data_IF_069453284195
#
_entry.id   IF_069453284195
#
_cell.length_a   1.000
_cell.length_b   1.000
_cell.length_c   1.000
_cell.angle_alpha   90.00
_cell.angle_beta   90.00
_cell.angle_gamma   90.00
#
_symmetry.space_group_name_H-M   'P 1'
#
loop_
_entity.id
_entity.type
_entity.pdbx_description
1 polymer ?
#
# COMPACT_ATOMS: atom_id res chain seq x y z
N UNK A 1 -11.00 8.30 -25.04
CA UNK A 1 -11.71 8.01 -24.43
C UNK A 1 -11.07 8.23 -22.60
N UNK A 2 -10.82 8.99 -22.09
CA UNK A 2 -9.75 9.33 -20.91
C UNK A 2 -10.59 9.65 -19.49
N UNK A 3 -10.77 8.22 -18.93
CA UNK A 3 -11.27 8.24 -17.72
C UNK A 3 -10.65 8.03 -16.97
N UNK A 4 -9.78 9.08 -16.16
CA UNK A 4 -9.26 9.15 -14.96
C UNK A 4 -10.56 8.80 -13.84
N UNK A 5 -10.13 7.74 -13.70
CA UNK A 5 -10.34 7.24 -12.24
C UNK A 5 -9.22 7.87 -11.47
N UNK A 6 -9.89 7.89 -9.73
CA UNK A 6 -9.52 9.22 -9.14
C UNK A 6 -7.84 8.58 -9.23
N UNK A 7 -7.04 9.56 -8.67
CA UNK A 7 -5.62 9.53 -8.90
C UNK A 7 -5.59 8.44 -8.03
N UNK A 8 -4.99 7.20 -8.18
CA UNK A 8 -4.66 6.34 -7.31
C UNK A 8 -3.84 7.17 -5.93
N UNK A 9 -2.74 7.82 -6.38
CA UNK A 9 -1.75 8.55 -5.44
C UNK A 9 -2.56 8.94 -4.42
N UNK A 10 -4.02 9.73 -4.48
CA UNK A 10 -4.88 10.13 -3.28
C UNK A 10 -5.26 9.22 -2.71
N UNK A 11 -6.06 8.11 -3.39
CA UNK A 11 -6.21 6.36 -2.08
C UNK A 11 -5.36 5.93 -1.64
N UNK A 12 -3.80 5.74 -1.87
CA UNK A 12 -3.05 5.06 -1.68
C UNK A 12 -2.29 6.05 -0.66
N UNK A 13 -2.03 7.02 -1.11
CA UNK A 13 -1.74 8.22 0.25
C UNK A 13 -2.74 7.98 1.82
N UNK A 14 -3.64 8.20 1.49
CA UNK A 14 -4.80 8.10 2.51
C UNK A 14 -4.73 7.31 3.01
N UNK A 15 -4.83 5.53 2.30
CA UNK A 15 -4.65 4.54 3.09
C UNK A 15 -3.27 4.33 3.71
N UNK A 16 -2.08 5.10 3.10
CA UNK A 16 -0.36 5.19 3.55
C UNK A 16 -0.89 5.78 5.03
N UNK A 17 -1.75 6.95 4.51
CA UNK A 17 -1.72 7.89 6.24
C UNK A 17 -2.33 6.91 7.35
N UNK A 18 -3.24 5.94 6.97
CA UNK A 18 -4.45 5.46 7.70
C UNK A 18 -3.56 4.65 9.22
N UNK A 19 -2.89 3.98 7.91
CA UNK A 19 -2.05 2.21 7.92
C UNK A 19 -0.54 3.40 9.06
N UNK A 20 0.11 4.35 8.48
CA UNK A 20 1.20 4.86 9.67
C UNK A 20 0.44 5.00 11.01
N UNK A 21 -0.63 6.05 11.35
CA UNK A 21 -1.20 6.38 11.98
C UNK A 21 -1.77 4.88 13.35
N UNK A 22 -2.03 4.20 12.71
CA UNK A 22 -2.45 2.85 12.76
C UNK A 22 -1.11 2.17 13.42
N UNK A 23 -0.05 2.25 13.02
CA UNK A 23 1.08 1.65 13.20
C UNK A 23 1.46 2.66 14.39
N UNK A 24 1.78 3.05 14.31
CA UNK A 24 2.28 4.04 15.03
C UNK A 24 1.55 3.81 16.99
N UNK A 25 0.30 4.13 16.50
CA UNK A 25 -0.46 4.03 18.23
C UNK A 25 -0.43 3.21 18.63
N UNK A 26 -0.25 1.59 17.84
CA UNK A 26 0.15 0.67 18.07
C UNK A 26 1.22 0.28 19.07
N UNK A 27 2.39 1.17 18.01
CA UNK A 27 3.69 0.81 18.77
C UNK A 27 3.99 1.72 19.83
N UNK A 28 2.91 2.61 20.32
CA UNK A 28 3.63 3.78 21.06
C UNK A 28 2.73 3.37 22.34
N UNK A 29 2.00 2.03 22.33
CA UNK A 29 0.66 1.63 23.15
C UNK A 29 1.23 0.41 24.24
N UNK A 30 2.64 -0.03 23.42
CA UNK A 30 3.42 -1.37 23.74
C UNK A 30 4.10 -1.09 25.12
N UNK A 31 4.22 -1.52 26.31
CA UNK A 31 4.85 -1.74 27.74
C UNK A 31 6.16 -1.44 27.60
N UNK A 32 6.55 -1.58 26.04
CA UNK A 32 8.42 -1.59 26.25
C UNK A 32 8.65 -0.55 25.76
N UNK A 33 8.17 0.36 25.42
CA UNK A 33 8.86 2.25 24.93
C UNK A 33 9.99 1.44 24.11
N UNK A 34 10.57 0.45 23.31
CA UNK A 34 11.20 0.21 22.31
C UNK A 34 10.76 1.34 21.14
N UNK A 35 9.74 1.16 20.87
CA UNK A 35 10.08 2.29 19.33
C UNK A 35 10.15 3.62 19.39
N UNK A 36 10.18 4.66 20.72
CA UNK A 36 10.51 5.48 21.26
C UNK A 36 12.04 5.56 21.29
N UNK A 37 12.66 4.77 21.46
CA UNK A 37 14.17 4.87 21.35
C UNK A 37 14.60 4.72 19.34
N UNK A 38 13.74 4.05 18.79
CA UNK A 38 14.31 3.66 17.38
C UNK A 38 13.01 4.47 16.52
N UNK A 39 12.51 5.04 16.59
CA UNK A 39 11.44 5.77 15.83
C UNK A 39 12.11 6.55 14.47
N UNK A 40 13.61 7.01 14.52
CA UNK A 40 14.33 7.26 13.35
C UNK A 40 14.21 6.24 12.14
N UNK A 41 14.55 4.78 12.79
CA UNK A 41 14.80 3.81 12.20
C UNK A 41 13.52 3.13 11.27
N UNK A 42 12.12 3.18 12.54
CA UNK A 42 10.98 2.96 11.41
C UNK A 42 10.77 3.78 10.91
N UNK A 43 10.92 5.37 11.03
CA UNK A 43 10.48 6.03 10.00
C UNK A 43 11.29 6.08 8.47
N UNK A 44 12.61 5.39 8.62
CA UNK A 44 13.47 5.41 7.54
C UNK A 44 12.81 3.93 6.55
N UNK A 45 11.87 3.06 7.55
CA UNK A 45 11.46 1.74 7.05
C UNK A 45 10.51 2.29 5.99
N UNK A 46 9.79 2.98 6.52
CA UNK A 46 8.42 3.31 6.14
C UNK A 46 8.04 4.19 5.25
N UNK A 47 9.47 5.19 5.27
CA UNK A 47 9.77 5.85 3.62
C UNK A 47 10.14 4.75 2.45
N UNK A 48 10.95 3.93 3.06
CA UNK A 48 11.81 2.90 1.90
C UNK A 48 10.15 1.86 1.45
N UNK A 49 9.48 1.46 2.44
CA UNK A 49 8.69 0.66 2.28
C UNK A 49 7.56 1.51 1.53
N UNK A 50 7.21 2.55 1.83
CA UNK A 50 6.12 3.43 1.00
C UNK A 50 6.63 3.49 -0.35
N UNK A 51 8.15 4.16 -0.48
CA UNK A 51 8.81 4.72 -1.94
C UNK A 51 8.81 3.18 -2.57
N UNK A 52 9.08 1.69 -2.12
CA UNK A 52 8.60 0.65 -2.73
C UNK A 52 7.42 0.08 -3.37
N UNK A 53 6.28 0.33 -2.54
CA UNK A 53 4.90 0.18 -3.16
C UNK A 53 4.55 1.06 -4.12
N UNK A 54 4.52 2.29 -4.12
CA UNK A 54 4.38 2.68 -4.79
C UNK A 54 5.21 2.79 -6.03
N UNK A 55 6.80 2.63 -6.27
CA UNK A 55 7.41 2.48 -7.68
C UNK A 55 6.75 0.85 -8.18
N UNK A 56 6.32 -0.04 -7.20
CA UNK A 56 5.61 -1.23 -7.91
C UNK A 56 4.70 -0.89 -8.51
N UNK A 57 3.68 -0.53 -7.80
CA UNK A 57 2.45 -0.20 -8.43
C UNK A 57 2.41 0.52 -9.43
N UNK A 58 3.28 1.72 -9.38
CA UNK A 58 3.29 2.76 -10.72
C UNK A 58 3.97 1.73 -12.44
N UNK A 59 4.99 0.82 -11.87
CA UNK A 59 5.24 0.03 -12.98
C UNK A 59 3.81 -0.92 -13.13
N UNK A 60 3.74 -1.74 -12.13
CA UNK A 60 2.74 -2.40 -12.61
C UNK A 60 1.47 -1.87 -13.40
N UNK A 61 1.10 -1.34 -12.76
CA UNK A 61 -0.15 -0.14 -13.44
C UNK A 61 0.12 -0.32 -14.99
N UNK A 62 1.16 0.75 -14.64
CA UNK A 62 1.59 1.02 -16.42
C UNK A 62 1.69 -0.09 -17.61
N UNK A 63 2.42 -1.21 -16.66
CA UNK A 63 2.45 -2.30 -17.63
C UNK A 63 1.17 -3.06 -17.85
N UNK A 64 0.11 -3.24 -17.19
CA UNK A 64 -1.45 -4.10 -16.74
C UNK A 64 -2.21 -3.42 -18.44
N UNK A 65 -2.08 -1.87 -17.70
CA UNK A 65 -2.55 -0.72 -18.74
C UNK A 65 -2.61 -0.81 -20.22
N UNK A 66 -0.51 -0.78 -20.68
CA UNK A 66 -0.42 -0.48 -21.82
C UNK A 66 -0.47 -1.69 -22.56
N UNK A 67 0.17 -2.89 -21.83
CA UNK A 67 -0.08 -4.38 -22.49
C UNK A 67 -1.24 -5.06 -22.35
N UNK A 68 -1.38 -5.42 -21.41
CA UNK A 68 -2.79 -6.56 -21.66
C UNK A 68 -4.44 -5.51 -21.97
N UNK A 69 -4.33 -3.83 -21.95
CA UNK A 69 -5.40 -2.81 -21.88
C UNK A 69 -6.81 -3.26 -21.17
N UNK A 70 -5.73 -3.48 -19.72
CA UNK A 70 -7.11 -4.08 -18.59
C UNK A 70 -7.49 -2.74 -17.90
N UNK A 71 -8.96 -3.45 -17.80
CA UNK A 71 -9.93 -1.92 -17.01
C UNK A 71 -9.15 -1.62 -16.08
N UNK A 72 -9.01 0.20 -15.91
CA UNK A 72 -7.98 0.79 -14.82
C UNK A 72 -8.23 -0.01 -13.39
N UNK A 73 -9.81 0.03 -13.07
CA UNK A 73 -10.13 -0.67 -11.99
C UNK A 73 -9.66 -1.85 -11.63
N UNK A 74 -9.65 -2.92 -12.81
CA UNK A 74 -8.93 -4.19 -12.48
C UNK A 74 -7.42 -4.09 -12.14
N UNK A 75 -6.94 -3.19 -13.00
CA UNK A 75 -5.66 -2.97 -13.21
C UNK A 75 -4.67 -2.71 -12.33
N UNK A 76 -5.17 -1.41 -11.48
CA UNK A 76 -5.08 -1.11 -9.94
C UNK A 76 -5.00 -2.08 -8.89
N UNK A 77 -6.28 -3.17 -9.03
CA UNK A 77 -6.23 -3.98 -7.84
C UNK A 77 -4.99 -4.85 -7.91
N UNK A 78 -5.00 -5.45 -9.44
CA UNK A 78 -3.78 -6.40 -9.41
C UNK A 78 -1.99 -5.82 -9.05
N UNK A 79 -2.23 -4.19 -9.15
CA UNK A 79 -0.83 -3.59 -9.48
C UNK A 79 -0.91 -3.35 -7.54
N UNK A 80 -1.58 -2.96 -7.37
CA UNK A 80 -1.49 -3.18 -5.82
C UNK A 80 -1.56 -4.25 -5.14
N UNK A 81 -2.19 -5.08 -5.90
CA UNK A 81 -1.70 -6.80 -5.05
C UNK A 81 -0.67 -7.35 -4.83
N UNK A 82 0.00 -7.00 -6.04
CA UNK A 82 1.68 -7.25 -6.12
C UNK A 82 2.31 -6.79 -6.02
N UNK A 83 1.92 -4.82 -5.42
CA UNK A 83 2.94 -4.02 -4.70
C UNK A 83 3.02 -4.50 -3.37
N UNK A 84 1.97 -4.70 -3.21
CA UNK A 84 1.88 -5.42 -1.07
C UNK A 84 2.55 -7.12 -1.17
N UNK A 85 2.72 -7.61 -2.08
CA UNK A 85 2.76 -9.30 -2.26
C UNK A 85 4.12 -8.99 -2.19
N UNK A 86 4.96 -8.23 -3.18
CA UNK A 86 6.08 -8.15 -3.30
C UNK A 86 7.11 -7.48 -2.21
N UNK A 87 6.19 -6.70 -0.79
CA UNK A 87 6.27 -5.80 0.06
C UNK A 87 6.57 -6.90 0.95
N UNK A 88 5.57 -7.86 0.93
CA UNK A 88 5.40 -8.74 2.88
C UNK A 88 6.41 -9.67 2.37
N UNK A 89 6.70 -10.14 1.15
CA UNK A 89 7.55 -11.31 0.95
C UNK A 89 9.33 -11.10 0.83
N UNK A 90 8.99 -9.87 0.13
CA UNK A 90 10.62 -9.64 -0.07
C UNK A 90 11.34 -8.28 0.76
N UNK A 91 10.21 -7.28 0.19
CA UNK A 91 11.24 -5.83 0.25
C UNK A 91 10.85 -5.32 2.20
N UNK A 92 10.22 -5.93 2.74
CA UNK A 92 9.92 -5.44 4.02
C UNK A 92 10.66 -5.56 4.57
N UNK A 93 11.39 -7.20 4.87
CA UNK A 93 12.67 -7.89 5.49
C UNK A 93 14.04 -6.70 5.17
N UNK A 94 13.97 -6.37 3.57
CA UNK A 94 15.38 -6.02 3.31
C UNK A 94 15.04 -4.29 3.66
N UNK A 95 14.15 -4.07 3.66
CA UNK A 95 13.92 -2.56 3.95
C UNK A 95 13.77 -2.47 5.60
N UNK A 96 14.23 -3.36 6.21
CA UNK A 96 14.23 -3.63 8.08
C UNK A 96 15.29 -3.38 8.10
N UNK A 97 16.20 -4.14 7.63
CA UNK A 97 17.87 -4.47 7.24
C UNK A 97 18.26 -3.33 6.56
N UNK A 98 17.95 -2.82 6.07
CA UNK A 98 18.39 -1.35 5.56
C UNK A 98 18.39 -0.04 6.43
N UNK A 99 16.88 -0.47 7.29
CA UNK A 99 16.79 0.50 8.56
C UNK A 99 17.17 0.32 9.55
N UNK A 100 18.00 -0.71 9.86
CA UNK A 100 18.17 -1.22 11.57
C UNK A 100 17.34 -1.66 12.21
N UNK A 101 15.92 -1.73 11.84
CA UNK A 101 14.62 -1.95 12.51
C UNK A 101 15.41 -3.84 12.47
N UNK A 102 15.50 -4.35 13.69
CA UNK A 102 15.37 -5.47 14.36
C UNK A 102 14.21 -6.06 14.67
N UNK A 103 13.64 -6.77 12.98
CA UNK A 103 12.52 -7.76 12.86
C UNK A 103 12.53 -8.49 12.43
N UNK A 104 11.82 -9.95 12.69
CA UNK A 104 11.38 -10.73 12.09
C UNK A 104 10.26 -10.22 11.14
N UNK A 105 10.04 -10.01 10.27
CA UNK A 105 9.03 -9.74 9.34
C UNK A 105 8.39 -10.74 8.57
N UNK A 106 8.38 -11.54 8.40
CA UNK A 106 7.80 -12.52 8.48
C UNK A 106 6.16 -13.07 8.35
N UNK A 107 5.45 -12.67 7.65
CA UNK A 107 4.43 -13.58 7.20
C UNK A 107 4.03 -14.90 6.97
N UNK A 108 3.52 -15.57 8.19
CA UNK A 108 3.00 -16.58 7.71
C UNK A 108 1.95 -17.13 6.60
N UNK A 109 1.04 -16.12 6.33
CA UNK A 109 -0.02 -15.57 5.43
C UNK A 109 -0.48 -14.22 4.28
N UNK A 110 1.27 -14.38 3.61
CA UNK A 110 1.35 -13.18 2.79
C UNK A 110 -0.10 -12.89 1.83
N UNK A 111 -0.61 -13.96 1.27
CA UNK A 111 -1.96 -13.58 0.50
C UNK A 111 -3.46 -12.93 1.23
N UNK A 112 -3.09 -13.42 2.43
CA UNK A 112 -4.43 -12.59 3.54
C UNK A 112 -4.07 -10.91 3.32
N UNK A 113 -3.17 -9.97 3.67
CA UNK A 113 -3.36 -8.87 3.49
C UNK A 113 -3.08 -8.33 1.60
N UNK A 114 -2.80 -9.21 0.78
CA UNK A 114 -3.09 -8.75 -0.63
C UNK A 114 -4.59 -9.09 -0.62
N UNK A 115 -4.97 -9.66 -0.17
CA UNK A 115 -6.45 -9.90 -0.77
C UNK A 115 -7.39 -9.08 -0.67
N UNK A 116 -7.15 -8.43 1.23
CA UNK A 116 -7.59 -7.67 2.19
C UNK A 116 -7.38 -6.23 1.35
N UNK A 117 -6.11 -5.67 0.28
CA UNK A 117 -5.81 -4.80 0.81
C UNK A 117 -6.55 -4.65 -0.90
N UNK A 118 -6.55 -5.47 -1.70
CA UNK A 118 -7.71 -5.67 -2.86
C UNK A 118 -8.90 -5.39 -3.00
N UNK A 119 -9.52 -6.29 -2.02
CA UNK A 119 -11.13 -6.20 -1.68
C UNK A 119 -11.65 -4.28 -1.35
N UNK A 120 -10.75 -3.56 -0.09
CA UNK A 120 -10.62 -2.69 0.18
C UNK A 120 -10.59 -1.58 -1.38
N UNK A 121 -9.45 -1.95 -1.67
CA UNK A 121 -9.10 -0.79 -2.82
C UNK A 121 -10.37 -0.94 -3.64
N UNK A 122 -10.84 -1.99 -4.41
CA UNK A 122 -12.10 -2.08 -5.20
C UNK A 122 -13.14 -1.67 -4.56
N UNK A 123 -13.54 -1.58 -3.64
CA UNK A 123 -14.47 -0.75 -2.61
C UNK A 123 -14.87 0.76 -2.53
N UNK A 124 -13.53 1.07 -2.64
CA UNK A 124 -13.14 2.47 -2.59
C UNK A 124 -13.50 3.03 -3.79
N UNK A 125 -12.95 1.90 -5.31
CA UNK A 125 -13.24 2.63 -6.61
C UNK A 125 -14.73 2.64 -6.94
N UNK A 126 -15.04 1.74 -6.61
CA UNK A 126 -16.39 1.78 -6.95
C UNK A 126 -17.71 2.77 -6.47
N UNK A 127 -17.32 2.82 -4.51
CA UNK A 127 -17.68 4.06 -4.06
C UNK A 127 -17.57 5.42 -4.88
N UNK A 128 -16.11 5.51 -5.36
CA UNK A 128 -15.25 6.75 -5.49
C UNK A 128 -16.45 7.33 -7.57
N UNK A 129 -16.52 5.63 -8.11
CA UNK A 129 -17.26 5.93 -8.79
C UNK A 129 -18.90 6.27 -9.03
N UNK A 130 -19.55 5.56 -8.03
CA UNK A 130 -20.78 6.15 -7.76
C UNK A 130 -20.82 7.09 -7.47
N UNK A 131 -20.10 8.04 -6.71
CA UNK A 131 -20.03 9.63 -6.22
C UNK A 131 -19.78 10.16 -7.42
N UNK A 132 -18.97 10.10 -8.25
CA UNK A 132 -18.92 11.15 -9.28
C UNK A 132 -19.87 10.50 -10.26
N UNK A 133 -20.54 9.80 -10.80
CA UNK A 133 -21.75 9.28 -11.24
C UNK A 133 -23.33 10.36 -10.72
N UNK A 134 -23.18 10.52 -9.33
CA UNK A 134 -24.00 11.29 -8.67
C UNK A 134 -24.23 13.13 -9.10
N UNK A 135 -22.68 13.36 -8.81
CA UNK A 135 -22.57 14.58 -8.48
C UNK A 135 -22.08 15.25 -10.19
N UNK A 136 -22.71 14.04 -11.40
CA UNK A 136 -22.63 14.47 -12.61
C UNK A 136 -23.46 15.04 -13.27
N UNK A 137 -24.69 14.75 -12.05
CA UNK A 137 -26.38 14.78 -12.80
C UNK A 137 -26.26 16.84 -11.92
#
# INVERSE_FOLDING_TARGET
MNRKLPAFPAVFTVLVILASIADYIDHISRPDGRFLAIWPQWALFTALSTAFLLIVYLVVERLLSRFAKMPAMLGGALALGLAIFAHVTINGDLAARIAGVDSNLTFDQPLIPVLVAMAVYLVLAMLYAGLRRALKK
#
